data_IF_379302157210
#
_entry.id   IF_379302157210
#
_cell.length_a   1.000
_cell.length_b   1.000
_cell.length_c   1.000
_cell.angle_alpha   90.00
_cell.angle_beta   90.00
_cell.angle_gamma   90.00
#
_symmetry.space_group_name_H-M   'P 1'
#
loop_
_entity.id
_entity.type
_entity.pdbx_description
1 polymer ?
#
# COMPACT_ATOMS: atom_id res chain seq x y z
N UNK A 1 7.36 19.36 -5.51
CA UNK A 1 7.69 18.37 -6.12
C UNK A 1 8.61 17.91 -4.94
N UNK A 2 9.42 17.72 -4.29
CA UNK A 2 10.82 17.88 -3.51
C UNK A 2 10.20 16.87 -2.03
N UNK A 3 8.97 17.58 -1.80
CA UNK A 3 8.44 17.44 -0.42
C UNK A 3 7.85 15.95 -0.75
N UNK A 4 7.18 15.87 -1.70
CA UNK A 4 6.29 14.34 -2.49
C UNK A 4 7.44 13.18 -2.76
N UNK A 5 8.60 13.24 -3.62
CA UNK A 5 9.54 12.47 -3.67
C UNK A 5 10.40 11.98 -1.95
N UNK A 6 10.60 12.97 -1.13
CA UNK A 6 11.20 12.59 -0.04
C UNK A 6 9.60 11.40 0.32
N UNK A 7 8.58 11.71 0.44
CA UNK A 7 7.63 11.32 1.10
C UNK A 7 7.19 9.81 0.88
N UNK A 8 7.41 9.77 -1.18
CA UNK A 8 7.17 8.28 -1.27
C UNK A 8 8.29 7.66 -0.71
N UNK A 9 9.78 8.38 -1.80
CA UNK A 9 11.32 7.19 -1.47
C UNK A 9 11.07 6.64 -0.23
N UNK A 10 10.62 7.66 0.85
CA UNK A 10 11.02 6.97 2.57
C UNK A 10 9.81 6.31 2.86
N UNK A 11 8.64 6.83 2.42
CA UNK A 11 7.56 6.25 3.27
C UNK A 11 6.72 5.25 2.60
N UNK A 12 7.15 4.58 1.33
CA UNK A 12 7.14 3.43 0.60
C UNK A 12 7.15 2.27 1.35
N UNK A 13 8.54 2.09 1.70
CA UNK A 13 8.81 0.74 2.68
C UNK A 13 8.01 0.51 3.68
N UNK A 14 7.71 1.61 4.66
CA UNK A 14 6.23 1.33 5.44
C UNK A 14 5.11 1.17 5.42
N UNK A 15 5.08 1.73 3.90
CA UNK A 15 3.28 1.63 3.45
C UNK A 15 3.50 -0.44 2.65
N UNK A 16 4.72 -0.45 2.19
CA UNK A 16 4.95 -2.07 1.87
C UNK A 16 4.80 -2.49 3.17
N UNK A 17 5.78 -2.34 3.97
CA UNK A 17 5.54 -3.23 5.24
C UNK A 17 3.76 -3.85 5.96
N UNK A 18 3.55 -2.73 6.13
CA UNK A 18 1.70 -2.42 6.34
C UNK A 18 0.86 -3.31 5.74
N UNK A 19 1.14 -3.53 4.24
CA UNK A 19 0.08 -3.96 3.84
C UNK A 19 0.48 -5.33 3.32
N UNK A 20 1.98 -5.84 3.57
CA UNK A 20 2.17 -7.04 4.07
C UNK A 20 1.45 -7.70 5.18
N UNK A 21 1.47 -6.71 6.27
CA UNK A 21 1.21 -7.77 7.59
C UNK A 21 -0.71 -7.91 6.96
N UNK A 22 -1.25 -6.66 6.78
CA UNK A 22 -2.45 -6.68 6.46
C UNK A 22 -3.05 -7.97 5.90
N UNK A 23 -1.88 -8.34 4.51
CA UNK A 23 -2.21 -9.87 3.56
C UNK A 23 -2.00 -10.96 4.34
N UNK A 24 -0.78 -10.94 5.54
CA UNK A 24 -0.49 -12.00 6.50
C UNK A 24 -2.10 -12.32 6.76
N UNK A 25 -2.11 -11.01 7.81
CA UNK A 25 -3.97 -10.90 8.47
C UNK A 25 -4.70 -11.61 7.56
N UNK A 26 -5.12 -11.27 6.60
CA UNK A 26 -6.11 -11.99 5.82
C UNK A 26 -5.89 -12.67 5.65
N UNK A 27 -5.37 -13.81 4.91
CA UNK A 27 -4.98 -15.30 5.17
C UNK A 27 -4.89 -16.13 6.27
N UNK A 28 -4.37 -15.55 7.34
CA UNK A 28 -4.79 -16.13 8.68
C UNK A 28 -6.07 -16.27 8.66
N UNK A 29 -6.75 -15.08 8.84
CA UNK A 29 -8.78 -15.04 9.21
C UNK A 29 -9.30 -15.83 7.96
N UNK A 30 -8.54 -16.10 6.39
CA UNK A 30 -9.44 -16.54 6.19
C UNK A 30 -9.45 -17.91 6.48
N UNK A 31 -8.42 -18.68 6.48
CA UNK A 31 -8.14 -20.01 7.23
C UNK A 31 -9.02 -20.03 8.30
N UNK A 32 -9.26 -19.16 9.29
CA UNK A 32 -9.85 -19.34 10.59
C UNK A 32 -11.40 -19.02 10.66
N UNK A 33 -11.91 -18.75 9.16
CA UNK A 33 -13.59 -18.98 8.81
C UNK A 33 -13.85 -17.98 9.45
N UNK A 34 -13.16 -16.75 9.67
CA UNK A 34 -13.29 -15.60 10.53
C UNK A 34 -13.94 -14.42 9.34
N UNK A 35 -14.47 -13.32 9.74
CA UNK A 35 -14.97 -12.07 8.68
C UNK A 35 -13.27 -11.19 8.35
N UNK A 36 -13.36 -11.37 7.34
CA UNK A 36 -11.78 -10.42 6.93
C UNK A 36 -12.04 -9.45 5.61
N UNK A 37 -13.96 -9.09 5.83
CA UNK A 37 -14.23 -8.14 5.53
C UNK A 37 -13.46 -6.57 5.18
N UNK A 38 -13.31 -6.16 6.31
CA UNK A 38 -12.51 -4.99 7.03
C UNK A 38 -10.86 -5.05 6.67
N UNK A 39 -10.74 -6.15 6.96
CA UNK A 39 -8.58 -6.20 6.67
C UNK A 39 -8.73 -6.37 5.31
N UNK A 40 -9.58 -6.61 4.08
CA UNK A 40 -9.82 -6.76 2.88
C UNK A 40 -10.02 -5.08 2.51
N UNK A 41 -10.63 -4.43 2.68
CA UNK A 41 -10.75 -2.95 2.41
C UNK A 41 -9.70 -2.48 3.18
N UNK A 42 -8.92 -2.44 3.94
CA UNK A 42 -7.92 -1.85 4.81
C UNK A 42 -6.50 -2.01 3.35
N UNK A 43 -6.63 -3.24 2.82
CA UNK A 43 -5.53 -3.82 2.22
C UNK A 43 -5.43 -3.39 0.45
N UNK A 44 -7.17 -3.06 0.48
CA UNK A 44 -7.09 -2.63 -1.22
C UNK A 44 -6.37 -0.98 -0.68
N UNK A 45 -6.95 -0.48 0.11
CA UNK A 45 -6.75 0.97 0.04
C UNK A 45 -5.43 1.33 0.38
N UNK A 46 -4.77 0.07 0.87
CA UNK A 46 -3.04 0.14 1.50
C UNK A 46 -2.21 0.07 0.02
N UNK A 47 -2.76 -1.26 -0.50
CA UNK A 47 -2.29 -1.20 -1.80
C UNK A 47 -2.72 -0.22 -3.13
N UNK A 48 -4.00 0.40 -3.16
CA UNK A 48 -4.21 1.43 -4.36
C UNK A 48 -3.39 2.96 -3.70
N UNK A 49 -2.97 3.04 -2.63
CA UNK A 49 -2.29 4.35 -2.31
C UNK A 49 -0.66 3.89 -2.73
N UNK A 50 -0.19 2.75 -2.19
CA UNK A 50 0.95 2.61 -3.08
C UNK A 50 1.21 2.59 -4.40
N UNK A 51 0.36 1.82 -5.17
CA UNK A 51 0.19 2.02 -6.76
C UNK A 51 0.10 3.06 -7.41
N UNK A 52 -0.85 4.05 -6.92
CA UNK A 52 -1.19 5.69 -7.16
C UNK A 52 0.29 6.11 -6.78
N UNK A 53 1.11 6.16 -5.68
CA UNK A 53 2.22 7.06 -5.14
C UNK A 53 3.77 6.49 -6.44
N UNK A 54 3.85 4.92 -6.85
CA UNK A 54 4.11 4.67 -7.81
C UNK A 54 3.86 5.29 -9.15
N UNK A 55 2.92 5.14 -10.04
CA UNK A 55 2.17 5.85 -10.86
C UNK A 55 2.66 7.35 -10.93
N UNK A 56 2.54 8.37 -9.47
CA UNK A 56 2.48 9.41 -9.67
C UNK A 56 4.43 9.83 -9.80
N UNK A 57 4.76 8.88 -9.52
CA UNK A 57 6.49 8.90 -8.82
C UNK A 57 7.11 8.43 -10.36
N UNK A 58 6.47 7.53 -11.38
CA UNK A 58 7.00 7.37 -12.31
C UNK A 58 6.56 8.51 -13.72
N UNK A 59 5.38 9.21 -13.15
CA UNK A 59 4.63 10.15 -13.95
C UNK A 59 5.64 11.96 -14.20
N UNK A 60 5.92 11.85 -12.93
CA UNK A 60 6.85 13.02 -12.59
C UNK A 60 8.37 12.61 -13.07
N UNK A 61 8.65 11.36 -12.74
CA UNK A 61 10.43 10.94 -13.43
C UNK A 61 10.38 11.28 -14.36
N UNK A 62 9.18 11.16 -15.19
CA UNK A 62 9.53 11.43 -17.23
C UNK A 62 8.76 12.29 -17.54
N UNK A 63 9.18 13.45 -16.58
CA UNK A 63 8.78 14.92 -16.83
C UNK A 63 7.59 14.97 -17.48
N UNK A 64 6.28 14.16 -17.08
CA UNK A 64 4.80 15.02 -16.71
C UNK A 64 4.29 16.05 -16.14
#
# INVERSE_FOLDING_TARGET
MESFIFVAVYGMPFAAFIFFINMIRIIDKIKRGGDYKANEIWAGLSFALIVWTFAVSIFLANGG
#
